data_IF_608902686858
#
_entry.id   IF_608902686858
#
_cell.length_a   1.000
_cell.length_b   1.000
_cell.length_c   1.000
_cell.angle_alpha   90.00
_cell.angle_beta   90.00
_cell.angle_gamma   90.00
#
_symmetry.space_group_name_H-M   'P 1'
#
loop_
_entity.id
_entity.type
_entity.pdbx_description
1 polymer ?
#
# COMPACT_ATOMS: atom_id res chain seq x y z
N UNK A 1 -14.50 13.54 -14.63
CA UNK A 1 -14.05 11.66 -14.78
C UNK A 1 -14.81 11.65 -13.55
N UNK A 2 -15.68 10.74 -13.31
CA UNK A 2 -16.27 9.95 -12.20
C UNK A 2 -15.04 9.33 -11.47
N UNK A 3 -15.64 9.45 -10.53
CA UNK A 3 -15.07 9.35 -9.15
C UNK A 3 -14.45 7.48 -9.26
N UNK A 4 -15.73 6.82 -9.40
CA UNK A 4 -15.19 5.35 -9.69
C UNK A 4 -14.64 4.66 -11.16
N UNK A 5 -15.09 5.80 -11.96
CA UNK A 5 -13.94 5.25 -13.23
C UNK A 5 -12.54 5.77 -13.07
N UNK A 6 -12.19 6.95 -12.20
CA UNK A 6 -10.55 7.28 -12.22
C UNK A 6 -10.21 6.05 -11.22
N UNK A 7 -11.06 5.90 -9.92
CA UNK A 7 -10.42 4.21 -9.55
C UNK A 7 -10.41 3.22 -10.10
N UNK A 8 -11.13 2.68 -11.14
CA UNK A 8 -11.07 1.95 -11.83
C UNK A 8 -9.96 1.75 -12.81
N UNK A 9 -9.77 2.72 -12.99
CA UNK A 9 -8.79 3.01 -13.96
C UNK A 9 -7.25 3.24 -13.65
N UNK A 10 -6.93 3.43 -12.46
CA UNK A 10 -5.62 3.57 -11.59
C UNK A 10 -5.51 2.34 -11.16
N UNK A 11 -6.70 1.39 -10.58
CA UNK A 11 -6.21 -0.06 -10.48
C UNK A 11 -5.67 -0.67 -11.52
N UNK A 12 -6.58 -0.42 -12.56
CA UNK A 12 -6.43 -1.20 -13.95
C UNK A 12 -4.90 -0.89 -14.22
N UNK A 13 -3.91 0.16 -13.77
CA UNK A 13 -3.23 0.45 -14.45
C UNK A 13 -2.04 -0.36 -13.09
N UNK A 14 -2.59 -0.31 -11.85
CA UNK A 14 -1.66 -0.46 -10.99
C UNK A 14 -1.74 -2.10 -11.12
N UNK A 15 -1.87 -3.18 -11.81
CA UNK A 15 -2.37 -4.46 -12.03
C UNK A 15 -1.29 -4.55 -12.80
N UNK A 16 -1.36 -4.21 -14.29
CA UNK A 16 -0.42 -3.22 -15.41
C UNK A 16 1.09 -3.42 -14.83
N UNK A 17 1.50 -2.40 -14.17
CA UNK A 17 2.75 -2.42 -13.60
C UNK A 17 3.14 -3.51 -12.65
N UNK A 18 2.24 -4.18 -11.60
CA UNK A 18 2.62 -5.39 -11.24
C UNK A 18 2.94 -6.34 -12.23
N UNK A 19 2.63 -6.77 -12.74
CA UNK A 19 2.76 -7.61 -14.81
C UNK A 19 4.00 -7.34 -15.53
N UNK A 20 4.39 -5.80 -15.90
CA UNK A 20 5.47 -5.10 -16.35
C UNK A 20 6.55 -5.17 -15.58
N UNK A 21 6.53 -5.37 -14.65
CA UNK A 21 7.86 -4.89 -13.29
C UNK A 21 8.27 -6.38 -13.34
N UNK A 22 7.38 -7.07 -13.17
CA UNK A 22 7.74 -9.05 -12.77
C UNK A 22 8.40 -8.72 -11.53
N UNK A 23 7.94 -7.70 -10.25
CA UNK A 23 8.03 -7.88 -8.89
C UNK A 23 7.90 -9.03 -8.41
N UNK A 24 6.80 -9.49 -8.40
CA UNK A 24 6.43 -11.04 -7.95
C UNK A 24 7.39 -12.51 -7.89
N UNK A 25 7.58 -12.09 -9.36
CA UNK A 25 8.77 -13.39 -9.85
C UNK A 25 10.46 -13.12 -9.33
N UNK A 26 10.48 -11.35 -9.17
CA UNK A 26 11.83 -11.46 -8.92
C UNK A 26 11.68 -11.77 -7.18
N UNK A 27 11.21 -11.53 -6.81
CA UNK A 27 11.00 -11.87 -5.10
C UNK A 27 10.57 -13.07 -4.74
N UNK A 28 9.99 -14.07 -5.82
CA UNK A 28 9.83 -15.65 -5.81
C UNK A 28 11.14 -15.80 -6.07
N UNK A 29 12.03 -15.95 -6.89
CA UNK A 29 13.44 -16.69 -7.56
C UNK A 29 14.39 -16.62 -5.87
N UNK A 30 14.32 -15.43 -5.06
CA UNK A 30 14.86 -15.37 -3.90
C UNK A 30 14.15 -16.63 -3.20
N UNK A 31 13.09 -17.09 -3.12
CA UNK A 31 12.05 -18.39 -2.42
C UNK A 31 11.02 -17.41 -1.46
N UNK A 32 11.15 -16.36 -1.65
CA UNK A 32 9.94 -15.40 -1.16
C UNK A 32 8.73 -15.63 -1.05
N UNK A 33 7.64 -15.46 -0.24
CA UNK A 33 6.10 -15.30 -0.52
C UNK A 33 5.90 -13.70 -0.48
N UNK A 34 5.25 -13.35 -1.52
CA UNK A 34 4.50 -11.95 -1.60
C UNK A 34 3.05 -11.68 -1.61
N UNK A 35 3.02 -10.78 -0.89
CA UNK A 35 1.62 -10.62 -0.64
C UNK A 35 1.08 -9.21 -1.33
N UNK A 36 -0.01 -8.84 -1.81
CA UNK A 36 -0.31 -7.67 -2.33
C UNK A 36 -0.77 -7.57 -1.16
N UNK A 37 -0.58 -6.25 -0.44
CA UNK A 37 -1.77 -5.19 0.59
C UNK A 37 -1.88 -3.78 0.29
N UNK A 38 -2.59 -2.81 0.79
CA UNK A 38 -2.56 -1.95 1.06
C UNK A 38 -3.94 -1.62 -0.13
N UNK A 39 -4.10 -0.35 -0.24
CA UNK A 39 -5.26 0.44 -0.94
C UNK A 39 -5.70 -0.58 -2.49
N UNK A 40 -4.32 -1.00 -2.92
CA UNK A 40 -4.88 -1.61 -4.28
C UNK A 40 -5.66 -2.92 -4.20
N UNK A 41 -5.40 -3.81 -2.96
CA UNK A 41 -5.78 -5.22 -2.50
C UNK A 41 -7.07 -5.35 -1.96
N UNK A 42 -7.14 -4.09 -1.83
CA UNK A 42 -9.01 -3.41 -0.91
C UNK A 42 -9.74 -2.91 -2.05
N UNK A 43 -9.13 -2.63 -3.23
CA UNK A 43 -10.16 -1.88 -4.30
C UNK A 43 -10.65 -0.59 -3.68
N UNK A 44 -9.24 0.10 -2.99
CA UNK A 44 -9.51 1.51 -2.30
C UNK A 44 -8.30 2.73 -2.95
N UNK A 45 -8.19 2.02 -4.06
CA UNK A 45 -6.69 2.80 -4.72
C UNK A 45 -7.39 4.00 -5.82
N UNK A 46 -6.91 4.99 -5.28
CA UNK A 46 -7.19 6.26 -5.61
C UNK A 46 -6.49 7.24 -6.63
N UNK A 47 -5.94 8.60 -5.85
CA UNK A 47 -4.93 9.21 -6.30
C UNK A 47 -3.46 9.03 -6.03
N UNK A 48 -3.36 8.60 -4.89
CA UNK A 48 -1.89 8.29 -4.56
C UNK A 48 -1.90 7.12 -5.35
N UNK A 49 -0.67 7.14 -6.59
CA UNK A 49 -0.66 5.98 -7.07
C UNK A 49 0.86 5.37 -6.37
N UNK A 50 0.43 4.32 -5.56
CA UNK A 50 0.87 3.43 -4.58
C UNK A 50 0.58 1.83 -4.46
N UNK A 51 1.57 0.85 -4.74
CA UNK A 51 1.22 -0.76 -4.77
C UNK A 51 2.06 -1.17 -3.32
N UNK A 52 1.65 -1.92 -2.87
CA UNK A 52 1.98 -2.35 -1.45
C UNK A 52 1.89 -3.74 -1.72
N UNK A 53 3.51 -4.18 -0.96
CA UNK A 53 3.94 -5.96 -1.09
C UNK A 53 4.08 -5.79 0.38
N UNK A 54 3.88 -6.99 0.78
CA UNK A 54 4.72 -8.04 2.50
C UNK A 54 5.10 -9.19 1.58
N UNK A 55 6.38 -8.97 2.10
CA UNK A 55 7.64 -10.12 1.82
C UNK A 55 7.76 -10.82 2.83
N UNK A 56 8.07 -12.00 2.56
CA UNK A 56 8.31 -12.88 3.59
C UNK A 56 8.94 -14.21 2.99
N UNK A 57 10.41 -14.21 3.43
CA UNK A 57 11.17 -15.80 3.10
C UNK A 57 11.48 -16.72 4.37
N UNK A 58 11.33 -17.90 4.41
CA UNK A 58 11.38 -18.97 5.37
C UNK A 58 12.37 -18.68 6.45
N UNK A 59 13.91 -18.08 5.52
CA UNK A 59 15.21 -17.72 6.55
C UNK A 59 15.38 -16.07 6.27
N UNK A 60 15.00 -15.03 7.11
CA UNK A 60 15.55 -13.83 6.57
C UNK A 60 17.32 -14.20 5.84
N UNK A 61 17.19 -13.10 4.77
CA UNK A 61 18.10 -12.70 4.38
C UNK A 61 18.30 -11.23 3.70
N UNK A 62 19.24 -10.58 3.76
CA UNK A 62 19.35 -9.40 3.72
C UNK A 62 19.91 -9.47 2.40
N UNK A 63 20.99 -9.91 1.79
CA UNK A 63 21.37 -10.35 1.04
C UNK A 63 20.38 -11.11 -0.22
N UNK A 64 19.85 -11.92 0.15
CA UNK A 64 18.18 -12.31 -0.84
C UNK A 64 17.64 -11.06 -1.09
N UNK A 65 16.92 -9.94 -0.35
CA UNK A 65 16.52 -8.95 -0.39
C UNK A 65 17.18 -8.22 -1.42
N UNK A 66 18.12 -7.49 -1.41
CA UNK A 66 19.35 -7.03 -2.18
C UNK A 66 19.17 -7.79 -4.00
N UNK A 67 19.25 -9.09 -4.12
CA UNK A 67 19.41 -9.75 -5.16
C UNK A 67 18.31 -10.18 -5.70
N UNK A 68 16.66 -9.70 -5.58
CA UNK A 68 15.50 -9.64 -5.84
C UNK A 68 15.42 -7.88 -6.59
N UNK A 69 15.69 -6.97 -5.95
CA UNK A 69 15.85 -5.42 -5.91
C UNK A 69 17.11 -5.54 -7.37
N UNK A 70 17.83 -6.59 -7.15
CA UNK A 70 19.01 -6.23 -9.05
C UNK A 70 18.28 -6.63 -9.99
N UNK A 71 17.62 -7.93 -9.63
CA UNK A 71 16.52 -8.40 -10.75
C UNK A 71 15.60 -7.02 -11.46
N UNK A 72 15.06 -6.38 -10.47
CA UNK A 72 13.99 -5.24 -10.88
C UNK A 72 14.70 -4.12 -11.64
N UNK A 73 16.31 -4.10 -11.68
CA UNK A 73 16.94 -2.67 -12.32
C UNK A 73 17.04 -3.00 -13.70
N UNK A 74 16.90 -4.25 -13.95
CA UNK A 74 16.95 -4.39 -15.96
C UNK A 74 15.49 -3.78 -16.26
N UNK A 75 14.11 -3.09 -15.41
CA UNK A 75 13.53 -2.78 -15.78
C UNK A 75 14.12 -1.32 -16.21
N UNK A 76 14.00 -0.46 -16.92
CA UNK A 76 14.93 1.16 -17.22
C UNK A 76 13.49 1.76 -16.56
N UNK A 77 12.12 1.58 -16.88
CA UNK A 77 11.23 2.42 -15.94
C UNK A 77 11.24 3.00 -14.63
N UNK A 78 12.09 1.94 -13.66
CA UNK A 78 12.64 2.18 -12.30
C UNK A 78 13.56 3.34 -12.42
N UNK A 79 12.87 4.26 -11.76
CA UNK A 79 13.30 6.09 -11.47
C UNK A 79 14.54 5.83 -10.53
N UNK A 80 14.17 5.12 -9.83
CA UNK A 80 14.75 5.43 -8.24
C UNK A 80 14.46 4.01 -7.62
N UNK A 81 15.47 4.06 -6.24
CA UNK A 81 14.97 2.36 -5.55
C UNK A 81 15.62 2.96 -3.98
N UNK A 82 14.99 3.32 -3.10
CA UNK A 82 15.18 3.73 -1.86
C UNK A 82 15.65 1.99 -0.73
N UNK A 83 16.50 2.26 0.16
CA UNK A 83 16.36 1.07 1.10
C UNK A 83 16.38 1.74 2.36
N UNK A 84 16.03 0.95 3.51
CA UNK A 84 15.62 1.62 5.00
C UNK A 84 15.65 -0.15 5.63
N UNK A 85 17.00 -0.16 6.12
CA UNK A 85 17.11 -1.58 7.43
C UNK A 85 16.57 -1.35 8.76
N UNK A 86 15.74 -1.71 9.26
CA UNK A 86 14.67 -1.70 10.41
C UNK A 86 14.75 -2.74 11.07
N UNK A 87 15.79 -3.90 10.92
CA UNK A 87 15.69 -5.03 11.63
C UNK A 87 16.08 -4.83 13.08
N UNK A 88 16.55 -3.57 13.54
CA UNK A 88 16.76 -3.70 15.15
C UNK A 88 15.85 -2.68 15.55
N UNK A 89 14.74 -2.28 14.84
CA UNK A 89 14.06 -1.34 15.37
C UNK A 89 12.59 -2.31 15.66
N UNK A 90 11.49 -1.83 16.35
CA UNK A 90 10.00 -2.68 16.60
C UNK A 90 9.48 -2.44 15.50
N UNK A 91 10.19 -2.69 14.02
CA UNK A 91 9.40 -2.80 12.74
C UNK A 91 9.74 -4.04 12.22
N UNK A 92 11.28 -4.64 12.59
CA UNK A 92 11.48 -5.99 12.62
C UNK A 92 11.38 -6.11 10.81
N UNK A 93 11.92 -5.53 9.86
CA UNK A 93 11.66 -5.15 8.52
C UNK A 93 12.80 -4.78 7.83
N UNK A 94 13.30 -4.81 6.43
CA UNK A 94 13.20 -4.39 5.72
C UNK A 94 12.13 -3.37 4.52
N UNK A 95 12.06 -1.96 4.49
CA UNK A 95 11.34 -1.28 3.87
C UNK A 95 12.14 -1.26 2.24
N UNK A 96 11.76 -1.45 1.20
CA UNK A 96 11.96 -1.25 -0.35
C UNK A 96 10.99 -0.09 -0.48
N UNK A 97 11.84 1.24 -1.34
CA UNK A 97 10.23 1.93 -1.95
C UNK A 97 11.19 2.06 -3.82
N UNK A 98 10.64 1.60 -4.69
CA UNK A 98 10.93 1.85 -5.57
C UNK A 98 9.40 2.82 -6.40
N UNK A 99 10.24 3.90 -7.26
CA UNK A 99 9.44 4.52 -8.53
C UNK A 99 9.50 4.43 -9.55
N UNK A 100 9.00 3.70 -10.52
CA UNK A 100 8.14 3.20 -11.33
C UNK A 100 7.37 4.55 -12.34
N UNK A 101 8.21 4.36 -13.42
CA UNK A 101 7.22 5.41 -14.36
C UNK A 101 6.36 5.12 -15.83
N UNK A 102 4.96 4.58 -15.33
CA UNK A 102 4.42 3.78 -16.69
C UNK A 102 4.35 4.95 -17.91
N UNK A 103 3.84 3.97 -19.00
CA UNK A 103 3.63 4.55 -20.35
C UNK A 103 3.43 6.01 -20.35
N UNK A 104 2.04 6.51 -19.61
CA UNK A 104 1.72 7.56 -19.64
C UNK A 104 2.27 8.17 -18.84
N UNK A 105 3.24 8.26 -18.46
CA UNK A 105 4.22 9.07 -17.97
C UNK A 105 4.09 9.65 -16.34
N UNK A 106 2.96 8.54 -15.79
CA UNK A 106 2.73 8.80 -14.36
C UNK A 106 4.09 8.38 -13.32
N UNK A 107 4.11 8.94 -12.35
CA UNK A 107 5.08 8.41 -11.37
C UNK A 107 4.52 7.58 -10.18
N UNK A 108 4.78 6.34 -10.21
CA UNK A 108 4.00 5.14 -9.47
C UNK A 108 5.18 4.89 -7.98
N UNK A 109 4.66 4.60 -6.76
CA UNK A 109 5.68 4.18 -5.52
C UNK A 109 5.41 2.91 -5.77
N UNK A 110 6.14 1.89 -5.61
CA UNK A 110 6.08 0.49 -5.27
C UNK A 110 6.55 0.19 -3.97
N UNK A 111 6.04 -0.16 -2.74
CA UNK A 111 6.17 -0.27 -1.31
C UNK A 111 6.37 -1.81 -1.24
N UNK A 112 7.85 -2.48 -1.09
CA UNK A 112 7.98 -3.49 -0.66
C UNK A 112 8.84 -3.97 0.48
N UNK A 113 7.77 -3.84 1.78
CA UNK A 113 8.55 -4.54 2.77
C UNK A 113 8.87 -5.94 3.04
N UNK A 114 10.24 -6.02 3.51
CA UNK A 114 10.39 -7.51 3.83
C UNK A 114 10.65 -7.62 5.46
N UNK A 115 9.45 -8.41 5.79
CA UNK A 115 9.30 -8.49 6.80
C UNK A 115 9.82 -9.73 7.72
N UNK A 116 10.37 -9.87 9.09
CA UNK A 116 10.76 -11.17 9.55
C UNK A 116 9.53 -12.02 10.21
N UNK A 117 9.62 -13.12 9.82
CA UNK A 117 8.53 -14.00 10.49
C UNK A 117 8.43 -14.17 11.61
N UNK A 118 7.28 -13.81 12.10
CA UNK A 118 7.15 -14.60 13.61
C UNK A 118 7.33 -12.86 14.43
N UNK A 119 7.37 -12.05 13.77
CA UNK A 119 7.83 -10.38 14.31
C UNK A 119 6.54 -9.94 14.64
N UNK A 120 6.16 -8.74 15.58
CA UNK A 120 5.08 -8.32 15.82
C UNK A 120 3.92 -7.82 14.75
N UNK A 121 4.27 -7.46 13.00
CA UNK A 121 3.83 -7.14 12.39
C UNK A 121 3.33 -8.49 11.13
N UNK A 122 4.12 -9.60 11.75
CA UNK A 122 3.64 -11.09 10.60
C UNK A 122 2.02 -11.27 10.47
N UNK A 123 2.18 -11.53 9.29
CA UNK A 123 0.76 -11.22 8.32
C UNK A 123 -0.98 -10.40 9.16
N UNK A 124 -0.22 -9.39 9.91
CA UNK A 124 -0.94 -8.30 10.74
C UNK A 124 -1.84 -7.35 9.40
N UNK A 125 -1.03 -7.03 8.30
CA UNK A 125 -1.88 -6.04 7.19
C UNK A 125 -2.67 -7.17 6.53
N UNK A 126 -2.61 -8.17 6.59
CA UNK A 126 -2.98 -9.07 5.27
C UNK A 126 -4.26 -9.35 6.32
N UNK A 127 -4.37 -10.04 7.21
CA UNK A 127 -5.43 -10.04 8.45
C UNK A 127 -6.65 -8.24 8.58
N UNK A 128 -5.52 -7.75 8.06
CA UNK A 128 -6.33 -6.20 8.30
C UNK A 128 -7.09 -5.71 6.53
N UNK A 129 -6.16 -6.35 5.71
CA UNK A 129 -7.19 -6.04 4.84
C UNK A 129 -8.18 -7.29 4.25
N UNK A 130 -8.35 -8.34 4.50
CA UNK A 130 -8.99 -9.36 4.77
C UNK A 130 -10.57 -9.12 5.42
N UNK A 131 -10.32 -8.74 6.51
CA UNK A 131 -11.34 -8.27 7.33
C UNK A 131 -12.12 -6.67 7.11
N UNK A 132 -11.04 -5.62 6.18
CA UNK A 132 -11.72 -4.58 5.72
C UNK A 132 -12.69 -4.56 4.89
N UNK A 133 -12.15 -5.74 3.56
CA UNK A 133 -13.13 -6.38 2.81
C UNK A 133 -14.26 -6.73 2.83
N UNK A 134 -13.95 -7.20 3.97
CA UNK A 134 -15.43 -8.45 4.41
C UNK A 134 -16.54 -7.50 4.95
N UNK A 135 -15.98 -6.09 5.50
CA UNK A 135 -16.88 -5.40 6.26
C UNK A 135 -17.43 -4.04 4.83
N UNK A 136 -16.86 -3.92 4.02
CA UNK A 136 -16.65 -2.85 2.99
C UNK A 136 -17.84 -2.88 2.15
N UNK A 137 -18.96 -2.19 2.19
CA UNK A 137 -20.49 -2.39 1.45
C UNK A 137 -20.37 -1.22 0.16
N UNK A 138 -20.55 -1.08 -0.96
CA UNK A 138 -20.79 -0.23 -1.92
C UNK A 138 -20.86 0.69 -1.56
N UNK A 139 -21.47 1.54 -0.36
CA UNK A 139 -21.72 2.92 -0.20
C UNK A 139 -20.61 3.25 0.52
N UNK A 140 -19.81 2.31 1.57
CA UNK A 140 -18.86 2.63 2.06
C UNK A 140 -17.29 3.10 1.21
N UNK A 141 -17.10 1.75 0.04
CA UNK A 141 -16.19 1.94 -1.11
C UNK A 141 -16.01 3.01 -1.51
N UNK A 142 -17.44 3.69 -1.97
CA UNK A 142 -17.66 4.76 -1.96
C UNK A 142 -17.44 6.14 -1.64
N UNK A 143 -17.86 6.13 -0.42
CA UNK A 143 -17.23 7.31 0.70
C UNK A 143 -16.26 7.51 0.90
N UNK A 144 -15.33 6.35 0.96
CA UNK A 144 -14.16 5.86 1.13
C UNK A 144 -12.98 6.43 0.17
N UNK A 145 -13.37 6.47 -0.94
CA UNK A 145 -12.79 7.24 -2.58
C UNK A 145 -13.11 8.30 -2.77
N UNK A 146 -14.54 8.61 -2.19
CA UNK A 146 -14.75 10.06 -2.84
C UNK A 146 -13.68 11.13 -1.28
N UNK A 147 -13.84 10.89 -0.33
CA UNK A 147 -13.02 11.39 0.43
C UNK A 147 -11.34 11.39 0.09
N UNK A 148 -11.07 10.42 -0.47
CA UNK A 148 -9.38 10.26 -0.99
C UNK A 148 -9.40 11.06 -2.18
N UNK A 149 -10.40 11.38 -2.69
CA UNK A 149 -10.74 12.09 -4.31
C UNK A 149 -10.52 13.84 -4.42
N UNK A 150 -11.44 14.27 -3.15
CA UNK A 150 -11.45 15.23 -2.15
C UNK A 150 -10.03 15.93 -2.11
N UNK A 151 -9.31 14.69 -0.82
CA UNK A 151 -8.21 14.99 -0.47
C UNK A 151 -7.18 15.62 -1.53
N UNK A 152 -6.48 16.99 -1.14
CA UNK A 152 -5.53 17.50 -1.67
C UNK A 152 -4.20 16.83 -2.21
N UNK A 153 -3.75 16.50 -3.03
CA UNK A 153 -2.02 16.02 -3.64
C UNK A 153 -1.02 16.09 -2.54
N UNK A 154 -1.49 17.80 -1.91
CA UNK A 154 -0.37 18.20 -0.80
C UNK A 154 -0.11 17.47 0.47
N UNK A 155 -1.54 16.78 0.91
CA UNK A 155 -1.90 16.08 2.02
C UNK A 155 -1.53 14.93 1.72
N UNK A 156 -0.74 14.66 2.77
CA UNK A 156 -0.42 12.83 3.35
C UNK A 156 -1.26 12.20 4.57
N UNK A 157 -2.30 11.97 4.01
CA UNK A 157 -3.25 10.73 4.78
C UNK A 157 -2.73 9.50 4.62
N UNK A 158 -3.35 9.05 5.80
CA UNK A 158 -3.04 7.31 5.72
C UNK A 158 -4.24 6.93 5.40
N UNK A 159 -4.31 5.73 4.78
CA UNK A 159 -5.15 4.89 4.41
C UNK A 159 -6.30 4.76 5.12
N UNK A 160 -5.74 4.21 6.72
CA UNK A 160 -6.17 3.61 7.48
C UNK A 160 -7.34 5.02 8.00
N UNK A 161 -6.88 6.20 8.30
CA UNK A 161 -8.01 7.01 8.72
C UNK A 161 -9.26 7.19 8.17
N UNK A 162 -9.12 7.23 6.58
CA UNK A 162 -10.23 7.00 6.00
C UNK A 162 -11.30 5.73 6.28
N UNK A 163 -10.08 4.63 6.23
CA UNK A 163 -10.96 3.55 6.53
C UNK A 163 -11.75 3.39 8.51
N UNK A 164 -11.21 4.22 9.04
CA UNK A 164 -11.72 4.46 10.39
C UNK A 164 -12.69 5.30 10.44
N UNK A 165 -12.46 6.71 9.82
CA UNK A 165 -14.03 7.60 9.97
C UNK A 165 -14.82 7.34 9.17
N UNK A 166 -14.67 6.45 8.11
CA UNK A 166 -16.29 6.16 7.13
C UNK A 166 -16.89 4.85 8.03
N UNK A 167 -15.86 3.67 8.39
CA UNK A 167 -16.75 2.76 8.92
C UNK A 167 -16.89 2.45 10.31
N UNK A 168 -16.11 2.93 10.88
CA UNK A 168 -15.84 2.56 12.82
C UNK A 168 -16.60 4.10 13.16
N UNK A 169 -16.92 5.32 12.24
CA UNK A 169 -17.57 6.84 12.92
C UNK A 169 -18.68 7.31 11.78
N UNK A 170 -18.62 6.43 11.00
CA UNK A 170 -20.20 7.26 10.26
C UNK A 170 -19.53 8.50 9.18
N UNK A 171 -18.30 8.90 8.84
CA UNK A 171 -18.06 9.74 8.14
C UNK A 171 -18.34 9.98 6.44
N UNK A 172 -18.95 10.88 6.07
CA UNK A 172 -19.33 10.72 4.81
C UNK A 172 -19.15 11.75 3.97
N UNK A 173 -18.49 12.92 4.67
CA UNK A 173 -18.14 14.46 3.88
C UNK A 173 -16.61 14.97 4.04
N UNK A 174 -15.88 15.67 3.49
CA UNK A 174 -14.62 15.86 3.83
C UNK A 174 -14.44 17.15 4.74
N UNK A 175 -15.91 17.85 4.98
CA UNK A 175 -15.39 18.70 6.24
C UNK A 175 -15.19 18.00 7.12
N UNK A 176 -16.65 16.95 7.62
CA UNK A 176 -16.47 16.13 9.06
C UNK A 176 -15.43 15.63 8.95
N UNK A 177 -14.86 14.87 7.89
CA UNK A 177 -13.23 14.29 7.94
C UNK A 177 -12.20 14.72 8.15
N UNK A 178 -12.21 15.90 8.02
CA UNK A 178 -11.28 16.83 8.62
C UNK A 178 -11.18 17.30 10.20
N UNK A 179 -12.50 17.74 10.48
CA UNK A 179 -12.67 17.64 11.91
C UNK A 179 -12.80 16.53 12.52
N UNK A 180 -12.98 14.90 11.95
CA UNK A 180 -12.56 13.96 12.84
C UNK A 180 -11.29 13.94 12.88
N UNK A 181 -10.26 13.99 11.36
CA UNK A 181 -9.04 14.05 11.81
C UNK A 181 -8.34 15.11 13.38
N UNK A 182 -8.76 16.46 13.25
CA UNK A 182 -8.46 16.59 14.53
C UNK A 182 -8.68 16.02 15.65
N UNK A 183 -9.83 15.63 15.91
CA UNK A 183 -10.04 15.02 17.41
C UNK A 183 -9.18 13.43 17.10
N UNK A 184 -8.74 12.89 16.09
CA UNK A 184 -8.46 11.81 16.40
C UNK A 184 -7.36 11.67 15.48
N UNK A 185 -5.91 12.31 16.56
CA UNK A 185 -4.67 12.66 15.71
C UNK A 185 -4.02 11.50 15.73
N UNK A 186 -3.12 10.97 14.40
CA UNK A 186 -2.22 9.38 14.67
C UNK A 186 -0.81 9.56 15.09
N UNK A 187 -0.60 8.59 15.76
CA UNK A 187 0.77 8.72 16.04
C UNK A 187 1.23 7.49 16.02
N UNK A 188 2.13 6.92 15.25
CA UNK A 188 2.45 5.59 14.81
C UNK A 188 1.74 4.56 14.28
N UNK A 189 2.14 3.49 14.38
CA UNK A 189 1.44 2.40 14.12
C UNK A 189 -0.04 2.41 14.41
N UNK A 190 -1.33 2.82 13.52
CA UNK A 190 -2.78 2.30 14.52
C UNK A 190 -2.74 0.78 14.07
N UNK A 191 -2.94 0.65 15.62
CA UNK A 191 -3.83 -0.80 15.36
C UNK A 191 -4.96 -1.35 15.47
N UNK A 192 -5.90 -0.11 14.66
CA UNK A 192 -7.85 -0.48 14.73
C UNK A 192 -7.82 -1.67 14.17
N UNK A 193 -8.66 -2.61 13.74
CA UNK A 193 -9.12 -3.56 13.30
C UNK A 193 -10.51 -3.45 12.93
N UNK A 194 -11.09 -3.38 11.50
CA UNK A 194 -12.29 -3.63 11.61
C UNK A 194 -12.97 -5.02 11.82
#
# INVERSE_FOLDING_TARGET
MDILDLARRNQQKAWKIIEDTKIIPAWESVGARVNLVGSLNTGLLMKHLDIDFHIYTPQFSLSDSFQAMVKLTENKSFMKMEHKNLLDTEAECVEWHAWYRDADNELWQIDMIHILEGSRYDSYFEKFAERLSAVLTEETKYAILKLKYETPESEKIMGIEYYMAVIRDGIRSYEEFMEWRIQHPVTGVMTWMP
#
